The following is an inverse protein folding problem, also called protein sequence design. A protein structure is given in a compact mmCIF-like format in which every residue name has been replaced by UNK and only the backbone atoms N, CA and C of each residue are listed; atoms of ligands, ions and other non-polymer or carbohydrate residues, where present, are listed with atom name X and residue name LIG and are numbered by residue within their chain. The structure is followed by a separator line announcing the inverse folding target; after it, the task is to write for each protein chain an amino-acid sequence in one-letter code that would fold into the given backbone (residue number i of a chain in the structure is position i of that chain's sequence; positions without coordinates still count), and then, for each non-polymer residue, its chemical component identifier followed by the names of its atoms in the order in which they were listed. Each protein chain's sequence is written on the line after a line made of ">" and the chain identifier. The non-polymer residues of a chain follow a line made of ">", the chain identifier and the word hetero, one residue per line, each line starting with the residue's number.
data_IF_589712953945
#
_entry.id   IF_589712953945
#
_cell.length_a   1.000
_cell.length_b   1.000
_cell.length_c   1.000
_cell.angle_alpha   90.00
_cell.angle_beta   90.00
_cell.angle_gamma   90.00
#
_symmetry.space_group_name_H-M   'P 1'
#
loop_
_entity.id
_entity.type
_entity.pdbx_description
1 polymer ?
#
# COMPACT_ATOMS: atom_id res chain seq x y z
N UNK A 1 33.74 -5.08 -42.63
CA UNK A 1 32.95 -3.75 -41.72
C UNK A 1 32.54 -3.94 -40.51
N UNK A 2 33.08 -3.42 -39.25
CA UNK A 2 32.49 -3.72 -38.28
C UNK A 2 31.46 -3.07 -37.72
N UNK A 3 30.54 -3.83 -37.48
CA UNK A 3 29.17 -3.19 -36.39
C UNK A 3 29.78 -2.33 -35.16
N UNK A 4 29.61 -1.05 -35.16
CA UNK A 4 29.33 0.05 -34.04
C UNK A 4 28.63 -0.40 -33.21
N UNK A 5 28.46 -1.67 -32.31
CA UNK A 5 27.55 -1.35 -31.01
C UNK A 5 27.44 0.14 -29.84
N UNK A 6 26.70 0.73 -30.26
CA UNK A 6 26.04 2.23 -29.84
C UNK A 6 26.10 1.29 -28.21
N UNK A 7 27.55 1.94 -27.25
CA UNK A 7 27.48 1.76 -25.60
C UNK A 7 26.55 2.19 -25.54
N UNK A 8 25.43 1.79 -24.91
CA UNK A 8 24.55 2.67 -24.18
C UNK A 8 24.69 2.25 -22.65
N UNK A 9 25.06 3.57 -22.15
CA UNK A 9 25.42 4.32 -20.93
C UNK A 9 25.25 2.89 -19.35
N UNK A 10 26.13 2.23 -19.64
CA UNK A 10 26.56 1.07 -18.35
C UNK A 10 25.95 1.54 -16.76
N UNK A 11 24.64 1.44 -16.50
CA UNK A 11 24.16 1.48 -15.27
C UNK A 11 24.99 -0.01 -14.55
N UNK A 12 25.18 0.57 -13.65
CA UNK A 12 26.10 -0.39 -12.44
C UNK A 12 24.47 -1.87 -12.46
N UNK A 13 24.72 -2.93 -13.25
CA UNK A 13 23.38 -3.61 -12.68
C UNK A 13 23.96 -4.70 -11.74
N UNK A 14 23.19 -5.05 -10.98
CA UNK A 14 23.71 -6.25 -10.08
C UNK A 14 22.66 -7.71 -10.64
N UNK A 15 24.04 -8.34 -11.08
CA UNK A 15 23.67 -9.67 -11.14
C UNK A 15 23.10 -10.76 -10.82
N UNK A 16 23.65 -10.92 -9.26
CA UNK A 16 22.98 -11.71 -8.19
C UNK A 16 21.06 -11.13 -7.79
N UNK A 17 20.38 -10.09 -8.19
CA UNK A 17 19.47 -9.74 -7.68
C UNK A 17 18.42 -10.56 -8.46
N UNK A 18 17.59 -10.69 -7.58
CA UNK A 18 16.07 -11.60 -8.06
C UNK A 18 16.06 -10.84 -9.22
N UNK A 19 15.65 -11.06 -10.62
CA UNK A 19 14.69 -10.47 -11.00
C UNK A 19 13.33 -10.02 -11.12
N UNK A 20 12.71 -8.76 -11.45
CA UNK A 20 11.30 -8.52 -11.42
C UNK A 20 10.09 -9.52 -12.34
N UNK A 21 9.07 -10.02 -11.74
CA UNK A 21 8.44 -11.03 -12.73
C UNK A 21 7.72 -10.04 -13.62
N UNK A 22 7.23 -10.68 -14.82
CA UNK A 22 6.63 -10.32 -16.17
C UNK A 22 5.49 -9.87 -15.74
N UNK A 23 5.35 -8.41 -15.85
CA UNK A 23 3.91 -8.00 -15.88
C UNK A 23 2.70 -8.63 -16.70
N UNK A 24 1.08 -8.74 -16.29
CA UNK A 24 0.65 -9.38 -17.10
C UNK A 24 0.07 -9.17 -18.07
N UNK A 25 0.59 -8.15 -19.43
CA UNK A 25 0.28 -7.82 -20.30
C UNK A 25 1.93 -7.93 -21.22
N UNK A 26 2.65 -7.92 -20.34
CA UNK A 26 4.05 -8.53 -21.53
C UNK A 26 3.82 -9.83 -21.12
N UNK A 27 3.35 -10.79 -20.36
CA UNK A 27 3.42 -12.31 -19.56
C UNK A 27 2.42 -12.44 -21.37
N UNK A 28 1.42 -12.15 -21.38
CA UNK A 28 0.07 -12.27 -22.60
C UNK A 28 1.04 -11.99 -23.76
N UNK A 29 1.83 -10.95 -24.07
CA UNK A 29 2.42 -11.03 -25.55
C UNK A 29 3.72 -11.36 -25.47
N UNK A 30 4.39 -11.81 -24.76
CA UNK A 30 5.82 -12.81 -24.88
C UNK A 30 4.67 -13.99 -25.08
N UNK A 31 3.87 -15.18 -24.48
CA UNK A 31 3.13 -15.99 -25.31
C UNK A 31 2.62 -15.74 -26.41
N UNK A 32 2.08 -14.77 -26.70
CA UNK A 32 1.71 -14.77 -28.23
C UNK A 32 2.30 -14.52 -29.08
N UNK A 33 3.33 -13.36 -28.90
CA UNK A 33 4.55 -13.13 -30.09
C UNK A 33 5.26 -14.43 -30.18
N UNK A 34 5.22 -15.61 -29.35
CA UNK A 34 6.23 -16.64 -29.44
C UNK A 34 5.53 -17.55 -30.16
N UNK A 35 4.39 -17.75 -30.71
CA UNK A 35 3.12 -18.35 -31.17
C UNK A 35 3.24 -18.04 -33.02
N UNK A 36 3.11 -16.63 -32.92
CA UNK A 36 3.33 -15.54 -34.21
C UNK A 36 4.81 -16.21 -34.67
N UNK A 37 5.61 -16.28 -34.10
CA UNK A 37 7.02 -16.39 -34.45
C UNK A 37 7.21 -17.71 -35.12
N UNK A 38 6.52 -18.59 -34.88
CA UNK A 38 6.43 -20.13 -35.12
C UNK A 38 5.92 -20.16 -36.65
N UNK A 39 4.73 -19.32 -36.87
CA UNK A 39 3.90 -18.87 -37.53
C UNK A 39 4.40 -18.16 -39.18
N UNK A 40 5.52 -17.53 -38.59
CA UNK A 40 6.67 -17.18 -39.78
C UNK A 40 6.07 -15.69 -39.87
N UNK A 41 4.99 -15.30 -38.83
CA UNK A 41 4.33 -13.60 -39.34
C UNK A 41 5.40 -12.66 -38.93
N UNK A 42 5.15 -11.21 -39.35
CA UNK A 42 6.21 -10.54 -38.81
C UNK A 42 5.52 -9.74 -38.09
N UNK A 43 6.56 -9.79 -37.22
CA UNK A 43 6.52 -9.09 -35.54
C UNK A 43 6.15 -8.07 -35.33
N UNK A 44 6.33 -6.82 -36.07
CA UNK A 44 5.68 -5.47 -36.09
C UNK A 44 4.40 -5.58 -36.02
N UNK A 45 3.48 -6.41 -37.25
CA UNK A 45 1.95 -6.16 -37.78
C UNK A 45 1.43 -7.31 -36.27
N UNK A 46 2.24 -8.01 -35.90
CA UNK A 46 1.46 -8.85 -34.92
C UNK A 46 1.39 -8.23 -33.13
N UNK A 47 2.63 -7.35 -33.14
CA UNK A 47 2.76 -6.32 -32.07
C UNK A 47 1.74 -5.93 -31.86
N UNK A 48 1.29 -4.52 -32.95
CA UNK A 48 0.13 -4.14 -32.77
C UNK A 48 -1.12 -4.50 -32.85
N UNK A 49 -1.01 -5.85 -33.44
CA UNK A 49 -2.23 -6.65 -32.97
C UNK A 49 -2.86 -7.23 -31.63
N UNK A 50 -1.71 -7.18 -31.16
CA UNK A 50 -1.86 -7.90 -29.90
C UNK A 50 -1.98 -6.74 -28.83
N UNK A 51 -1.44 -5.50 -28.93
CA UNK A 51 -1.82 -4.70 -28.36
C UNK A 51 -3.59 -4.09 -28.08
N UNK A 52 -3.89 -3.93 -29.19
CA UNK A 52 -5.41 -4.06 -29.16
C UNK A 52 -6.42 -4.72 -29.06
N UNK A 53 -5.51 -6.39 -29.02
CA UNK A 53 -6.50 -7.18 -28.70
C UNK A 53 -6.44 -7.11 -27.01
N UNK A 54 -5.31 -7.03 -26.44
CA UNK A 54 -5.22 -6.84 -24.70
C UNK A 54 -5.68 -5.72 -24.40
N UNK A 55 -6.13 -4.45 -25.47
CA UNK A 55 -7.18 -3.32 -24.80
C UNK A 55 -8.99 -3.07 -24.48
N UNK A 56 -8.93 -4.32 -25.78
CA UNK A 56 -10.72 -5.20 -25.66
C UNK A 56 -10.59 -5.82 -25.12
N UNK A 57 -9.43 -7.20 -24.81
CA UNK A 57 -9.90 -8.27 -23.50
C UNK A 57 -11.03 -7.90 -22.67
N UNK A 58 -11.59 -8.46 -21.93
CA UNK A 58 -12.68 -8.45 -21.08
C UNK A 58 -11.49 -8.99 -19.32
N UNK A 59 -11.96 -8.31 -18.16
CA UNK A 59 -11.33 -8.94 -16.92
C UNK A 59 -10.98 -10.16 -16.63
N UNK A 60 -12.04 -10.89 -16.93
CA UNK A 60 -12.05 -12.27 -16.86
C UNK A 60 -10.70 -12.86 -17.88
N UNK A 61 -10.81 -12.53 -18.99
CA UNK A 61 -10.15 -13.10 -20.03
C UNK A 61 -8.47 -12.33 -19.47
N UNK A 62 -8.42 -11.60 -18.60
CA UNK A 62 -7.03 -11.04 -18.24
C UNK A 62 -6.73 -11.57 -16.80
N UNK A 63 -7.91 -12.24 -16.66
CA UNK A 63 -7.19 -12.68 -15.06
C UNK A 63 -6.31 -13.78 -15.08
N UNK A 64 -6.18 -14.39 -15.48
CA UNK A 64 -5.02 -15.74 -15.62
C UNK A 64 -3.83 -14.96 -15.83
N UNK A 65 -3.52 -13.98 -16.07
CA UNK A 65 -2.29 -13.51 -16.61
C UNK A 65 -2.09 -12.25 -15.45
N UNK A 66 -2.67 -11.55 -14.77
CA UNK A 66 -3.01 -11.34 -13.34
C UNK A 66 -2.59 -12.06 -12.46
N UNK A 67 -3.73 -12.94 -12.19
CA UNK A 67 -3.49 -13.99 -11.09
C UNK A 67 -1.62 -14.43 -11.16
N UNK A 68 -1.20 -15.03 -12.17
CA UNK A 68 -0.03 -15.52 -12.06
C UNK A 68 1.07 -14.45 -12.25
N UNK A 69 0.61 -13.32 -12.60
CA UNK A 69 1.55 -12.14 -12.34
C UNK A 69 1.85 -11.92 -10.44
N UNK A 70 0.88 -11.92 -9.54
CA UNK A 70 0.87 -11.70 -8.62
C UNK A 70 1.02 -13.09 -7.85
N UNK A 71 1.23 -14.00 -8.56
CA UNK A 71 1.86 -15.17 -7.74
C UNK A 71 2.88 -14.76 -7.97
N UNK A 72 3.80 -14.72 -8.73
CA UNK A 72 5.34 -14.53 -8.70
C UNK A 72 5.85 -13.04 -8.50
N UNK A 73 5.19 -12.25 -8.01
CA UNK A 73 5.50 -11.21 -7.62
C UNK A 73 5.49 -11.64 -6.19
N UNK A 74 4.87 -12.21 -5.11
CA UNK A 74 4.84 -12.63 -3.94
C UNK A 74 6.41 -13.24 -3.71
N UNK A 75 6.93 -14.70 -4.55
CA UNK A 75 8.04 -15.01 -4.72
C UNK A 75 9.18 -14.23 -4.57
N UNK A 76 8.93 -13.39 -5.85
CA UNK A 76 10.00 -12.27 -5.83
C UNK A 76 9.76 -11.06 -4.79
N UNK A 77 8.87 -11.02 -3.92
CA UNK A 77 9.29 -10.27 -2.50
C UNK A 77 9.88 -11.25 -1.51
N UNK A 78 9.50 -12.31 -1.11
CA UNK A 78 10.12 -13.01 -0.59
C UNK A 78 12.22 -13.46 -0.70
N UNK A 79 12.47 -13.95 -2.35
CA UNK A 79 13.17 -13.67 -2.69
C UNK A 79 14.21 -12.30 -2.68
N UNK A 80 13.63 -11.50 -2.68
CA UNK A 80 14.50 -10.05 -2.28
C UNK A 80 14.56 -10.13 -1.06
N UNK A 81 14.05 -10.29 0.01
CA UNK A 81 13.84 -9.95 1.18
C UNK A 81 15.23 -10.96 1.77
N UNK A 82 15.20 -12.31 1.18
CA UNK A 82 16.18 -13.28 1.53
C UNK A 82 17.93 -12.53 1.17
N UNK A 83 17.33 -12.00 -0.31
CA UNK A 83 18.96 -11.33 -0.87
C UNK A 83 19.25 -10.19 -0.16
N UNK A 84 18.54 -9.32 0.06
CA UNK A 84 19.06 -8.16 0.70
C UNK A 84 19.59 -8.65 2.15
N UNK A 85 19.82 -9.81 2.87
CA UNK A 85 20.31 -9.72 3.93
C UNK A 85 21.68 -10.43 3.66
N UNK A 86 22.12 -10.64 1.99
CA UNK A 86 23.50 -11.55 1.68
C UNK A 86 24.16 -10.68 1.73
N UNK A 87 26.04 -11.34 1.34
CA UNK A 87 26.90 -10.22 1.69
C UNK A 87 27.15 -9.73 0.45
N UNK A 88 26.57 -10.38 -0.76
CA UNK A 88 26.06 -9.98 -2.29
C UNK A 88 25.64 -8.70 -2.10
N UNK A 89 24.51 -8.20 -1.96
CA UNK A 89 23.88 -7.42 -1.89
C UNK A 89 24.65 -6.30 -1.23
N UNK A 90 25.16 -6.29 -0.01
CA UNK A 90 25.99 -5.29 0.58
C UNK A 90 27.03 -4.89 -0.11
N UNK A 91 27.87 -5.87 -0.73
CA UNK A 91 28.99 -5.75 -2.02
C UNK A 91 28.08 -4.80 -2.70
N UNK A 92 26.72 -5.24 -3.30
CA UNK A 92 26.34 -4.65 -4.58
C UNK A 92 26.22 -2.82 -3.76
N UNK A 93 25.83 -2.48 -3.10
CA UNK A 93 25.18 -1.12 -2.44
C UNK A 93 26.44 -0.41 -2.13
N UNK A 94 27.88 -1.06 -1.58
CA UNK A 94 29.05 -0.17 -1.35
C UNK A 94 29.41 0.12 -3.19
N UNK A 95 29.76 -0.50 -3.67
CA UNK A 95 30.09 -0.06 -5.11
C UNK A 95 28.92 0.68 -6.11
N UNK A 96 27.56 0.55 -5.73
CA UNK A 96 26.62 1.50 -6.34
C UNK A 96 27.06 2.85 -5.67
N UNK A 97 27.38 3.31 -4.00
CA UNK A 97 27.94 4.29 -3.76
C UNK A 97 29.01 4.68 -3.82
N UNK A 98 30.04 3.73 -4.03
CA UNK A 98 31.59 4.47 -4.24
C UNK A 98 31.37 5.00 -5.92
N UNK A 99 30.73 4.15 -6.99
CA UNK A 99 30.26 5.04 -8.06
C UNK A 99 29.70 6.46 -8.36
N UNK A 100 28.98 6.56 -7.20
CA UNK A 100 27.64 7.07 -7.27
C UNK A 100 29.33 8.80 -6.24
N UNK A 101 29.46 8.44 -5.31
CA UNK A 101 30.56 9.22 -4.84
C UNK A 101 32.11 9.57 -6.26
N UNK A 102 32.07 8.82 -7.08
CA UNK A 102 33.55 9.01 -7.89
C UNK A 102 32.23 9.93 -9.02
N UNK A 103 31.52 9.64 -9.49
CA UNK A 103 30.58 10.30 -10.46
C UNK A 103 30.27 11.85 -10.02
N UNK A 104 30.15 12.13 -8.68
CA UNK A 104 30.01 13.61 -8.02
C UNK A 104 31.44 13.85 -7.87
N UNK A 105 32.51 13.43 -7.75
CA UNK A 105 33.86 13.57 -7.83
C UNK A 105 34.44 13.88 -8.98
N UNK A 106 33.84 13.61 -10.05
CA UNK A 106 33.71 13.68 -11.27
C UNK A 106 33.25 15.35 -12.22
N UNK A 107 31.98 15.28 -11.33
CA UNK A 107 31.06 16.53 -11.29
C UNK A 107 31.65 17.38 -10.86
N UNK A 108 31.93 17.30 -9.60
CA UNK A 108 32.87 18.60 -8.92
C UNK A 108 33.75 18.98 -9.59
N UNK A 109 34.37 18.10 -9.72
CA UNK A 109 35.61 19.23 -10.61
C UNK A 109 35.19 19.72 -12.15
N UNK A 110 33.86 19.30 -12.66
CA UNK A 110 33.49 20.12 -13.62
C UNK A 110 32.40 21.35 -13.06
N UNK A 111 32.11 21.02 -12.01
CA UNK A 111 31.22 21.90 -10.79
C UNK A 111 32.31 23.35 -10.57
N UNK A 112 33.29 22.99 -10.38
CA UNK A 112 34.16 24.06 -9.69
C UNK A 112 34.72 24.75 -10.87
N UNK A 113 34.59 24.90 -12.17
CA UNK A 113 34.61 25.18 -13.01
C UNK A 113 33.07 26.15 -13.67
N UNK A 114 32.21 25.23 -12.89
CA UNK A 114 30.39 25.73 -12.96
C UNK A 114 29.95 26.52 -11.69
N UNK A 115 30.97 26.33 -10.63
CA UNK A 115 29.89 26.95 -9.19
C UNK A 115 29.95 28.46 -8.92
N UNK A 116 29.96 29.42 -10.14
CA UNK A 116 29.62 30.66 -9.77
C UNK A 116 28.08 31.08 -10.44
N UNK A 117 27.04 29.80 -9.10
CA UNK A 117 25.20 30.36 -9.57
C UNK A 117 24.69 31.09 -8.42
N UNK A 118 25.37 31.86 -7.71
CA UNK A 118 25.00 33.06 -7.07
C UNK A 118 25.11 34.40 -7.68
N UNK A 119 25.27 34.28 -9.26
CA UNK A 119 24.90 35.78 -9.41
C UNK A 119 24.76 35.72 -11.05
N UNK A 120 23.32 35.08 -11.51
CA UNK A 120 23.54 35.29 -13.14
C UNK A 120 23.02 36.87 -13.77
N UNK A 121 24.16 37.10 -14.12
CA UNK A 121 23.79 38.30 -14.59
C UNK A 121 23.25 38.38 -15.89
N UNK A 122 21.81 38.87 -16.16
CA UNK A 122 21.14 38.29 -17.59
C UNK A 122 21.78 39.35 -18.69
N UNK A 123 23.00 40.20 -18.08
CA UNK A 123 23.60 41.18 -18.47
C UNK A 123 24.65 40.44 -19.58
N UNK A 124 25.01 40.06 -20.79
CA UNK A 124 26.27 39.90 -21.44
C UNK A 124 27.23 40.52 -20.91
N UNK A 125 28.54 39.93 -20.44
CA UNK A 125 29.58 40.62 -20.46
C UNK A 125 29.94 41.98 -21.65
N UNK A 126 30.45 43.12 -20.71
CA UNK A 126 30.00 44.77 -21.32
C UNK A 126 31.67 44.25 -21.89
N UNK A 127 31.18 44.37 -23.50
CA UNK A 127 32.49 44.27 -24.44
C UNK A 127 32.29 43.02 -25.63
N UNK A 128 30.88 42.73 -25.14
CA UNK A 128 31.40 41.64 -26.38
C UNK A 128 30.13 41.91 -27.73
N UNK A 129 30.60 41.97 -28.92
CA UNK A 129 29.76 42.24 -29.95
C UNK A 129 28.57 41.63 -30.18
N UNK A 130 27.55 42.37 -30.66
CA UNK A 130 26.47 41.55 -31.03
C UNK A 130 26.66 40.54 -32.05
N UNK A 131 26.44 39.74 -32.22
CA UNK A 131 26.38 38.58 -33.18
C UNK A 131 28.04 38.37 -33.46
N UNK A 132 28.83 38.06 -32.48
CA UNK A 132 30.36 37.43 -32.15
C UNK A 132 30.38 36.25 -32.27
N UNK A 133 31.19 35.44 -31.93
CA UNK A 133 31.13 33.87 -31.94
C UNK A 133 30.78 33.85 -30.26
N UNK A 134 31.70 34.29 -29.48
CA UNK A 134 31.35 34.23 -28.20
C UNK A 134 29.74 35.02 -27.62
N UNK A 135 29.03 35.80 -28.63
CA UNK A 135 27.96 36.13 -27.96
C UNK A 135 26.92 34.84 -28.49
N UNK A 136 27.50 34.11 -29.71
CA UNK A 136 26.25 32.69 -29.80
C UNK A 136 26.66 31.89 -28.59
N UNK A 137 28.06 31.75 -28.34
CA UNK A 137 28.17 30.30 -27.44
C UNK A 137 27.43 31.33 -26.13
N UNK A 138 27.83 32.19 -25.63
CA UNK A 138 27.37 32.76 -24.50
C UNK A 138 25.40 32.29 -24.38
N UNK A 139 25.14 32.80 -25.51
CA UNK A 139 23.55 32.43 -25.54
C UNK A 139 23.13 31.12 -25.65
N UNK A 140 23.69 30.51 -26.30
CA UNK A 140 23.71 28.74 -26.51
C UNK A 140 24.09 28.39 -25.12
N UNK A 141 24.95 28.55 -24.21
CA UNK A 141 25.13 28.67 -22.88
C UNK A 141 23.76 28.70 -22.28
N UNK A 142 23.68 29.59 -22.14
CA UNK A 142 22.66 30.45 -21.42
C UNK A 142 21.34 29.91 -21.39
N UNK A 143 20.97 29.43 -22.84
CA UNK A 143 19.16 28.55 -23.58
C UNK A 143 19.82 26.97 -22.88
N UNK A 144 21.07 26.66 -23.07
CA UNK A 144 21.46 25.22 -22.45
C UNK A 144 20.59 25.38 -20.49
N UNK A 145 21.44 26.09 -20.02
CA UNK A 145 21.26 26.37 -18.45
C UNK A 145 19.68 26.68 -18.38
N UNK A 146 18.55 27.41 -18.83
CA UNK A 146 17.40 28.01 -18.93
C UNK A 146 16.50 26.32 -19.31
N UNK A 147 17.26 25.82 -20.34
CA UNK A 147 16.40 24.34 -20.42
C UNK A 147 16.78 23.95 -19.77
N UNK A 148 17.92 23.13 -18.91
CA UNK A 148 17.46 22.48 -18.07
C UNK A 148 17.04 23.17 -16.67
N UNK A 149 17.39 23.91 -16.14
CA UNK A 149 16.32 24.49 -15.21
C UNK A 149 14.85 24.49 -15.57
N UNK A 150 14.56 24.58 -16.46
CA UNK A 150 12.63 24.07 -16.95
C UNK A 150 12.60 22.25 -16.82
N UNK A 151 13.47 22.04 -17.07
CA UNK A 151 13.38 20.34 -16.71
C UNK A 151 13.02 19.72 -15.28
N UNK A 152 13.87 20.48 -14.78
CA UNK A 152 14.27 20.45 -13.29
C UNK A 152 12.82 21.21 -12.92
N UNK A 153 12.56 22.08 -12.99
CA UNK A 153 10.88 22.50 -12.60
C UNK A 153 10.23 21.76 -13.03
N UNK A 154 9.71 21.24 -14.02
CA UNK A 154 8.59 20.89 -14.39
C UNK A 154 9.08 19.15 -13.51
N UNK A 155 9.69 18.51 -13.50
CA UNK A 155 10.11 17.56 -12.65
C UNK A 155 10.01 17.85 -11.46
N UNK A 156 10.27 18.59 -10.80
CA UNK A 156 9.31 18.74 -9.43
C UNK A 156 7.96 18.82 -9.13
N UNK A 157 7.78 19.74 -10.08
CA UNK A 157 6.20 20.34 -10.00
C UNK A 157 5.67 18.67 -10.79
N UNK A 158 5.63 17.68 -11.07
CA UNK A 158 5.16 16.39 -11.88
C UNK A 158 4.99 15.93 -10.54
N UNK A 159 6.29 15.65 -9.53
CA UNK A 159 6.88 14.82 -8.52
C UNK A 159 5.61 15.19 -6.87
N UNK A 160 5.91 16.82 -7.08
CA UNK A 160 4.72 17.85 -6.16
C UNK A 160 3.34 16.96 -6.52
N UNK A 161 2.79 16.98 -7.23
CA UNK A 161 1.48 16.74 -8.02
C UNK A 161 1.12 14.99 -7.68
N UNK A 162 2.04 14.49 -7.93
CA UNK A 162 1.93 13.03 -7.98
C UNK A 162 1.67 12.78 -6.69
N UNK A 163 2.60 13.35 -5.27
CA UNK A 163 2.72 13.24 -4.48
C UNK A 163 1.09 13.87 -3.68
N UNK A 164 1.04 14.50 -4.02
CA UNK A 164 -0.62 15.22 -3.69
C UNK A 164 -1.88 14.52 -4.04
N UNK A 165 -1.56 13.53 -5.05
CA UNK A 165 -2.78 13.09 -5.06
C UNK A 165 -2.56 11.64 -4.51
N UNK A 166 -1.49 10.99 -4.59
CA UNK A 166 -1.49 9.85 -3.43
C UNK A 166 -1.63 10.24 -1.75
N UNK A 167 -1.47 11.58 -1.31
CA UNK A 167 -1.60 12.13 -0.19
C UNK A 167 -3.47 12.18 -0.17
N UNK A 168 -3.83 12.76 -1.12
CA UNK A 168 -5.60 13.04 -1.21
C UNK A 168 -5.98 11.58 -0.97
N UNK A 169 -5.72 10.52 -2.42
CA UNK A 169 -6.46 9.38 -2.18
C UNK A 169 -5.89 8.34 -0.98
N UNK A 170 -4.94 8.83 0.34
CA UNK A 170 -4.88 7.88 1.36
C UNK A 170 -5.15 8.47 2.55
N UNK A 171 -5.53 10.05 2.73
CA UNK A 171 -6.72 10.79 3.41
C UNK A 171 -8.01 10.27 3.08
N UNK A 172 -8.78 9.97 1.92
CA UNK A 172 -9.99 9.47 1.77
C UNK A 172 -9.89 8.06 2.40
N UNK A 173 -8.88 7.01 2.11
CA UNK A 173 -9.09 5.83 2.74
C UNK A 173 -9.06 5.92 3.98
N UNK A 174 -8.07 6.73 5.00
CA UNK A 174 -8.09 6.65 6.08
C UNK A 174 -9.73 7.40 6.88
N UNK A 175 -10.11 8.47 5.83
CA UNK A 175 -11.66 8.71 6.22
C UNK A 175 -12.71 7.72 6.19
N UNK A 176 -12.44 6.44 5.78
CA UNK A 176 -13.54 5.72 5.18
C UNK A 176 -13.24 4.75 6.03
N UNK A 177 -12.10 4.49 6.64
CA UNK A 177 -11.60 3.44 7.85
C UNK A 177 -12.06 4.23 9.08
N UNK A 178 -11.84 5.13 9.30
CA UNK A 178 -12.43 5.79 10.38
C UNK A 178 -14.22 6.17 10.76
N UNK A 179 -14.61 5.64 9.53
CA UNK A 179 -16.17 5.97 9.78
C UNK A 179 -16.73 4.81 10.01
N UNK A 180 -16.18 4.09 9.46
CA UNK A 180 -16.15 2.10 9.85
C UNK A 180 -16.00 1.78 11.28
N UNK A 181 -14.56 2.06 11.63
CA UNK A 181 -14.36 2.43 13.48
C UNK A 181 -15.01 2.64 13.92
N UNK A 182 -16.07 4.02 13.68
CA UNK A 182 -17.13 5.04 14.48
C UNK A 182 -18.36 3.76 14.52
N UNK A 183 -18.48 3.57 13.52
CA UNK A 183 -20.14 2.62 13.15
C UNK A 183 -19.36 1.34 14.22
N UNK A 184 -18.54 1.11 14.56
CA UNK A 184 -18.38 -0.19 15.03
C UNK A 184 -18.59 0.18 16.48
N UNK A 185 -17.65 1.13 16.88
CA UNK A 185 -18.02 1.37 18.44
C UNK A 185 -19.53 1.84 18.93
N UNK A 186 -20.18 2.34 18.04
CA UNK A 186 -21.32 2.57 18.15
C UNK A 186 -21.86 1.29 18.60
N UNK A 187 -22.14 0.64 17.35
CA UNK A 187 -22.44 -0.74 17.64
C UNK A 187 -21.74 -1.29 19.16
N UNK A 188 -20.59 -1.73 19.30
CA UNK A 188 -20.00 -2.01 20.64
C UNK A 188 -20.84 -1.23 21.70
N UNK A 189 -20.71 0.11 21.60
CA UNK A 189 -21.52 0.76 22.78
C UNK A 189 -23.33 0.37 22.63
N UNK A 190 -24.10 0.63 21.60
CA UNK A 190 -25.29 -0.39 21.98
C UNK A 190 -25.34 -1.65 22.34
N UNK A 191 -24.52 -2.37 22.61
CA UNK A 191 -24.28 -3.96 22.97
C UNK A 191 -23.80 -3.77 24.38
N UNK A 192 -22.87 -3.13 24.58
CA UNK A 192 -22.59 -2.85 26.68
C UNK A 192 -23.50 -2.03 27.47
N UNK A 193 -24.62 -0.90 26.33
CA UNK A 193 -25.79 -0.82 27.07
C UNK A 193 -26.66 -2.04 27.63
N UNK A 194 -27.02 -2.62 26.06
CA UNK A 194 -27.78 -3.65 26.34
C UNK A 194 -27.57 -4.78 27.46
N UNK A 195 -26.29 -5.40 27.63
CA UNK A 195 -25.60 -5.98 28.29
C UNK A 195 -25.75 -5.45 29.61
N UNK A 196 -25.39 -4.31 30.02
CA UNK A 196 -25.97 -3.34 31.60
C UNK A 196 -27.32 -3.53 31.77
N UNK A 197 -28.17 -3.62 30.88
CA UNK A 197 -29.69 -3.35 31.39
C UNK A 197 -29.78 -4.81 30.98
N UNK A 198 -29.71 -5.70 30.25
CA UNK A 198 -30.10 -7.07 30.48
C UNK A 198 -29.58 -7.88 32.29
N UNK A 199 -28.25 -7.40 32.65
CA UNK A 199 -27.99 -7.83 33.93
C UNK A 199 -28.63 -7.19 35.20
N UNK A 200 -29.03 -5.87 35.11
CA UNK A 200 -29.82 -5.37 35.73
C UNK A 200 -31.30 -5.88 35.91
N UNK A 201 -32.04 -6.21 34.86
CA UNK A 201 -33.27 -7.20 35.19
C UNK A 201 -33.01 -8.35 35.69
N UNK A 202 -32.08 -9.02 35.20
CA UNK A 202 -31.27 -10.37 35.69
C UNK A 202 -31.13 -9.89 37.50
N UNK A 203 -30.57 -9.48 37.69
CA UNK A 203 -30.53 -9.20 39.23
C UNK A 203 -31.64 -8.54 40.06
N UNK A 204 -32.77 -7.66 39.58
CA UNK A 204 -33.76 -7.36 39.94
C UNK A 204 -34.83 -8.76 40.11
N UNK A 205 -34.58 -9.95 39.40
CA UNK A 205 -35.20 -10.69 38.97
C UNK A 205 -34.85 -11.63 40.33
N UNK A 206 -33.61 -11.98 40.73
CA UNK A 206 -32.92 -12.58 41.37
C UNK A 206 -33.07 -12.13 42.60
N UNK A 207 -33.32 -10.72 43.13
CA UNK A 207 -33.43 -10.17 44.03
C UNK A 207 -35.29 -10.63 45.03
N UNK A 208 -36.04 -10.44 43.85
CA UNK A 208 -37.31 -10.82 44.35
C UNK A 208 -38.02 -12.02 44.48
N UNK A 209 -36.90 -12.91 44.59
CA UNK A 209 -37.12 -14.64 45.06
C UNK A 209 -35.70 -14.67 46.20
N UNK A 210 -34.80 -13.70 46.49
CA UNK A 210 -34.17 -13.59 47.66
C UNK A 210 -33.04 -14.37 47.09
N UNK A 211 -32.74 -14.59 46.09
CA UNK A 211 -31.73 -15.70 45.55
C UNK A 211 -30.13 -15.07 45.67
N UNK A 212 -30.10 -13.54 45.54
CA UNK A 212 -29.06 -13.02 45.30
C UNK A 212 -28.13 -13.43 46.72
N UNK A 213 -28.23 -13.15 47.85
CA UNK A 213 -27.57 -13.49 49.05
C UNK A 213 -26.90 -15.36 49.01
N UNK A 214 -28.15 -16.30 48.85
CA UNK A 214 -27.99 -17.57 48.68
C UNK A 214 -26.53 -17.88 47.73
N UNK A 215 -26.77 -17.03 45.93
CA UNK A 215 -25.77 -17.49 45.46
C UNK A 215 -24.62 -16.49 45.82
N UNK A 216 -24.63 -15.85 46.23
CA UNK A 216 -23.36 -14.65 46.94
C UNK A 216 -23.17 -13.98 45.78
N UNK A 217 -23.64 -13.63 44.90
CA UNK A 217 -23.74 -12.58 43.59
C UNK A 217 -23.54 -11.14 43.98
N UNK A 218 -22.49 -10.90 43.92
CA UNK A 218 -22.04 -9.25 43.98
C UNK A 218 -22.26 -8.12 43.11
N UNK A 219 -23.65 -7.41 43.46
CA UNK A 219 -24.12 -6.65 41.89
C UNK A 219 -22.94 -5.97 40.94
N UNK A 220 -21.76 -5.26 41.72
CA UNK A 220 -20.81 -4.74 41.31
C UNK A 220 -19.67 -5.64 40.92
N UNK A 221 -19.31 -6.63 41.07
CA UNK A 221 -17.85 -7.58 41.11
C UNK A 221 -18.45 -8.85 39.62
N UNK A 222 -19.82 -9.24 39.94
CA UNK A 222 -20.10 -10.86 39.25
C UNK A 222 -20.39 -10.49 37.77
N UNK A 223 -19.62 -10.77 36.45
CA UNK A 223 -20.11 -10.69 35.06
C UNK A 223 -21.01 -11.89 34.73
N UNK A 224 -21.76 -11.12 34.17
CA UNK A 224 -22.96 -12.54 33.15
C UNK A 224 -22.51 -13.73 32.62
N UNK A 225 -21.31 -13.89 32.36
CA UNK A 225 -20.36 -15.21 32.15
C UNK A 225 -20.32 -16.24 33.30
N UNK A 226 -19.77 -14.94 34.33
CA UNK A 226 -19.92 -15.84 35.84
C UNK A 226 -21.15 -16.62 36.54
N UNK A 227 -22.12 -15.49 36.22
CA UNK A 227 -23.28 -15.91 36.24
C UNK A 227 -24.28 -17.10 35.82
N UNK A 228 -24.15 -17.39 34.39
CA UNK A 228 -24.31 -18.21 33.55
C UNK A 228 -23.87 -19.71 33.74
N UNK A 229 -22.46 -19.49 34.27
CA UNK A 229 -21.67 -20.66 34.41
C UNK A 229 -22.06 -21.51 36.29
N UNK A 230 -22.74 -20.12 36.87
CA UNK A 230 -22.89 -20.72 38.54
C UNK A 230 -24.69 -21.99 37.95
N UNK A 231 -25.59 -20.77 37.19
CA UNK A 231 -26.48 -21.56 37.14
C UNK A 231 -26.30 -22.56 36.13
N UNK A 232 -25.51 -22.80 35.23
CA UNK A 232 -25.16 -24.24 34.03
C UNK A 232 -24.88 -25.31 35.74
N UNK A 233 -23.93 -24.80 36.52
CA UNK A 233 -23.41 -25.71 37.93
C UNK A 233 -24.26 -26.12 38.42
N UNK A 234 -25.22 -25.48 39.02
CA UNK A 234 -26.84 -25.48 39.95
C UNK A 234 -27.72 -26.21 39.44
N UNK A 235 -27.80 -26.00 37.66
CA UNK A 235 -28.99 -27.20 37.21
C UNK A 235 -28.13 -28.39 37.45
N UNK A 236 -27.12 -28.56 37.46
CA UNK A 236 -26.90 -30.15 37.34
C UNK A 236 -26.38 -30.56 38.94
N UNK A 237 -26.33 -29.89 39.60
CA UNK A 237 -26.24 -30.41 41.43
C UNK A 237 -27.54 -29.91 42.49
N UNK A 238 -28.61 -29.07 42.17
CA UNK A 238 -29.45 -28.68 42.73
C UNK A 238 -30.55 -28.68 42.43
N UNK A 239 -31.44 -29.31 42.16
CA UNK A 239 -32.92 -29.45 41.38
C UNK A 239 -33.94 -28.17 42.06
N UNK A 240 -33.80 -28.54 42.93
CA UNK A 240 -35.21 -26.79 43.99
C UNK A 240 -34.38 -25.81 43.65
N UNK A 241 -33.00 -25.41 43.88
CA UNK A 241 -32.37 -24.01 43.46
C UNK A 241 -33.05 -23.84 41.97
N UNK A 242 -32.85 -24.40 41.71
CA UNK A 242 -32.92 -24.20 39.89
C UNK A 242 -33.99 -24.03 39.62
N UNK A 243 -35.13 -24.32 40.02
CA UNK A 243 -36.84 -24.44 40.17
C UNK A 243 -37.30 -23.03 40.31
N UNK A 244 -36.49 -22.40 41.06
CA UNK A 244 -36.49 -21.29 41.54
C UNK A 244 -35.89 -20.15 41.24
N UNK A 245 -35.01 -20.71 40.18
CA UNK A 245 -34.25 -19.65 39.44
C UNK A 245 -35.02 -19.30 37.97
N UNK A 246 -35.79 -20.62 37.93
CA UNK A 246 -36.31 -21.06 36.48
C UNK A 246 -37.62 -20.27 36.56
N UNK A 247 -38.19 -19.90 38.01
CA UNK A 247 -39.73 -19.54 38.23
C UNK A 247 -39.14 -17.59 37.91
N UNK A 248 -38.01 -17.14 38.75
CA UNK A 248 -38.13 -16.14 38.94
C UNK A 248 -37.46 -15.11 37.25
N UNK A 249 -37.27 -16.00 36.31
CA UNK A 249 -36.95 -15.94 34.58
C UNK A 249 -38.11 -15.94 33.76
N UNK A 250 -39.18 -16.44 34.52
CA UNK A 250 -40.49 -16.71 33.48
C UNK A 250 -40.66 -15.57 33.30
N UNK A 251 -41.01 -14.45 33.97
CA UNK A 251 -41.52 -13.00 33.80
C UNK A 251 -40.68 -12.03 33.20
N UNK A 252 -39.25 -12.13 32.70
CA UNK A 252 -37.88 -11.03 32.16
C UNK A 252 -38.36 -11.30 30.44
N UNK A 253 -38.67 -10.42 29.66
CA UNK A 253 -39.00 -10.48 28.39
C UNK A 253 -37.49 -9.81 28.10
N UNK A 254 -36.46 -10.17 27.59
CA UNK A 254 -35.58 -10.02 26.75
C UNK A 254 -35.47 -9.56 25.31
N UNK A 255 -35.56 -8.64 24.93
CA UNK A 255 -35.53 -7.82 23.76
C UNK A 255 -34.70 -7.89 22.76
N UNK A 256 -34.33 -8.90 22.19
CA UNK A 256 -32.90 -8.93 21.53
C UNK A 256 -32.67 -7.75 20.14
N UNK A 257 -34.38 -7.76 19.66
CA UNK A 257 -34.25 -6.71 18.55
C UNK A 257 -32.81 -6.03 18.09
N UNK A 258 -32.20 -5.74 18.99
CA UNK A 258 -30.68 -4.72 18.88
C UNK A 258 -29.97 -5.61 18.23
N UNK A 259 -29.61 -7.03 18.56
CA UNK A 259 -28.67 -8.02 17.89
C UNK A 259 -28.72 -8.04 16.99
N UNK A 260 -29.84 -8.28 16.19
CA UNK A 260 -30.27 -8.92 14.59
C UNK A 260 -30.11 -7.90 13.70
N UNK A 261 -30.06 -6.36 13.98
CA UNK A 261 -29.77 -5.47 12.84
C UNK A 261 -28.14 -5.73 12.54
N UNK A 262 -28.23 -6.04 11.68
CA UNK A 262 -26.83 -5.99 10.50
C UNK A 262 -26.13 -4.95 10.24
N UNK A 263 -24.89 -5.02 11.14
CA UNK A 263 -24.32 -3.23 10.50
C UNK A 263 -24.39 -2.93 9.38
N UNK A 264 -25.40 -1.88 8.84
CA UNK A 264 -25.33 -1.12 7.16
C UNK A 264 -23.73 -1.18 6.65
#
# INVERSE_FOLDING_TARGET
>A
MGKTTKNTSTRLRDENAPKLPMNAYSRYFKANLSNSKREGKNTKEVSSKLAKQWSTMSGEEKKPYFDEYNREREIYYERMKEYKETEQYKEFQRKKLDKKKQSRKSRSNVEEEQSSTSNISVQPPKGIKIFSQEFLDYNKKQENILRTLRNKKNNITNECDNISEHFNFTNEQLKYLNENIKEKQEYYEELNLFERKTMDDILDALDKVDLLESLKIKRQSTTLEEIIKQFIEISQSNKEMFSKIREAFQGIHFDFSILFEDPK
#
